data_IF_664817434567
#
_entry.id   IF_664817434567
#
_cell.length_a   1.000
_cell.length_b   1.000
_cell.length_c   1.000
_cell.angle_alpha   90.00
_cell.angle_beta   90.00
_cell.angle_gamma   90.00
#
_symmetry.space_group_name_H-M   'P 1'
#
loop_
_entity.id
_entity.type
_entity.pdbx_description
1 polymer ?
#
# COMPACT_ATOMS: atom_id res chain seq x y z
N UNK A 1 -12.18 -0.38 -12.12
CA UNK A 1 -11.85 -1.37 -11.12
C UNK A 1 -9.91 -1.91 -11.29
N UNK A 2 -9.38 -1.31 -10.20
CA UNK A 2 -8.11 -2.08 -9.81
C UNK A 2 -8.14 -2.98 -8.91
N UNK A 3 -7.40 -3.90 -9.74
CA UNK A 3 -6.78 -5.69 -8.88
C UNK A 3 -5.52 -5.50 -8.70
N UNK A 4 -5.43 -5.41 -7.10
CA UNK A 4 -4.10 -4.92 -6.29
C UNK A 4 -3.82 -6.21 -5.96
N UNK A 5 -2.54 -6.98 -6.09
CA UNK A 5 -2.13 -8.39 -5.56
C UNK A 5 -1.64 -7.54 -4.42
N UNK A 6 -1.61 -8.01 -3.11
CA UNK A 6 -1.47 -7.90 -2.07
C UNK A 6 0.14 -8.54 -1.40
N UNK A 7 1.07 -8.56 -1.80
CA UNK A 7 1.81 -9.18 -2.05
C UNK A 7 2.83 -7.99 -0.69
N UNK A 8 2.66 -6.80 -0.80
CA UNK A 8 3.30 -6.19 0.23
C UNK A 8 2.09 -5.31 1.08
N UNK A 9 2.19 -5.55 2.06
CA UNK A 9 1.38 -5.24 3.71
C UNK A 9 1.84 -4.23 4.47
N UNK A 10 3.03 -3.40 4.15
CA UNK A 10 3.41 -2.12 4.90
C UNK A 10 3.34 -1.52 3.79
N UNK A 11 3.85 -0.08 4.13
CA UNK A 11 4.36 1.14 3.52
C UNK A 11 6.16 0.82 3.19
N UNK A 12 6.10 1.64 2.32
CA UNK A 12 7.39 2.34 1.92
C UNK A 12 7.84 2.95 2.80
N UNK A 13 9.22 3.27 3.73
CA UNK A 13 9.63 4.00 4.38
C UNK A 13 10.69 4.68 3.63
N UNK A 14 10.42 6.13 3.21
CA UNK A 14 11.78 6.62 2.67
C UNK A 14 11.96 7.70 3.98
N UNK A 15 13.25 7.35 4.46
CA UNK A 15 14.18 8.75 5.44
C UNK A 15 14.95 9.62 4.38
N UNK A 16 14.34 10.76 4.76
CA UNK A 16 14.78 12.14 4.81
C UNK A 16 15.89 12.87 5.26
N UNK A 17 15.86 12.09 6.88
CA UNK A 17 16.84 12.08 7.82
C UNK A 17 18.38 12.69 6.87
N UNK A 18 19.00 13.43 7.10
CA UNK A 18 20.44 13.65 6.18
C UNK A 18 20.48 13.49 4.96
N UNK A 19 19.45 14.12 4.57
CA UNK A 19 19.15 13.92 2.52
C UNK A 19 19.85 15.46 2.78
N UNK A 20 21.14 15.74 1.89
CA UNK A 20 21.78 17.26 1.88
C UNK A 20 20.40 17.93 1.24
N UNK A 21 20.34 19.33 1.53
CA UNK A 21 19.96 20.19 1.34
C UNK A 21 18.01 20.37 1.53
N UNK A 22 17.64 18.58 2.07
CA UNK A 22 16.39 19.06 2.56
C UNK A 22 16.42 19.48 4.01
N UNK A 23 17.16 20.12 4.67
CA UNK A 23 16.79 21.38 5.64
C UNK A 23 16.51 22.44 4.85
N UNK A 24 17.23 22.81 4.11
CA UNK A 24 16.08 24.04 3.22
C UNK A 24 14.99 23.85 2.74
N UNK A 25 14.28 22.96 2.85
CA UNK A 25 12.63 22.27 2.49
C UNK A 25 12.51 22.16 3.57
N UNK A 26 12.53 21.40 4.50
CA UNK A 26 11.72 21.34 5.44
C UNK A 26 10.97 22.33 6.43
N UNK A 27 12.07 23.69 6.58
CA UNK A 27 11.98 24.71 7.56
C UNK A 27 11.94 24.62 8.63
N UNK A 28 11.93 23.34 9.43
CA UNK A 28 12.98 23.08 11.07
C UNK A 28 13.79 21.89 10.18
N UNK A 29 14.85 22.39 11.11
CA UNK A 29 16.15 21.68 10.97
C UNK A 29 16.17 20.35 12.09
N UNK A 30 15.35 20.37 13.38
CA UNK A 30 15.27 19.24 13.88
C UNK A 30 14.03 18.52 13.59
N UNK A 31 13.09 18.56 12.83
CA UNK A 31 12.35 18.00 12.25
C UNK A 31 12.51 17.30 10.74
N UNK A 32 13.79 18.05 10.43
CA UNK A 32 14.13 17.34 9.10
C UNK A 32 15.05 15.84 9.66
N UNK A 33 15.75 16.36 10.64
CA UNK A 33 16.67 15.00 11.07
C UNK A 33 16.27 13.63 11.03
N UNK A 34 14.64 13.49 11.96
CA UNK A 34 14.34 12.50 12.01
C UNK A 34 13.02 12.61 10.80
N UNK A 35 12.67 13.15 9.67
CA UNK A 35 11.87 12.73 8.94
C UNK A 35 11.47 11.63 8.09
N UNK A 36 10.52 10.89 8.11
CA UNK A 36 9.97 9.95 7.28
C UNK A 36 8.86 10.31 5.90
N UNK A 37 8.61 9.87 5.24
CA UNK A 37 7.80 9.17 4.59
C UNK A 37 7.33 8.33 4.22
N UNK A 38 5.42 7.55 4.84
CA UNK A 38 5.53 6.63 4.36
C UNK A 38 4.61 6.34 3.02
N UNK A 39 5.12 5.64 2.30
CA UNK A 39 4.43 5.72 0.95
C UNK A 39 3.33 4.21 0.84
N UNK A 40 1.83 4.16 0.61
CA UNK A 40 1.38 3.03 0.11
C UNK A 40 1.58 2.35 -0.34
N UNK A 41 1.94 0.82 -0.12
CA UNK A 41 2.28 -0.30 -0.66
C UNK A 41 0.90 -1.14 -0.75
N UNK A 42 0.06 -0.91 0.33
CA UNK A 42 -1.07 -2.18 0.04
C UNK A 42 -2.29 -2.03 -0.78
N UNK A 43 -2.45 -0.45 -1.82
CA UNK A 43 -3.27 0.01 -2.71
C UNK A 43 -4.32 0.32 -2.25
N UNK A 44 -4.53 0.29 -0.37
CA UNK A 44 -6.37 0.78 -0.03
C UNK A 44 -6.28 2.15 0.78
N UNK A 45 -4.97 2.71 0.50
CA UNK A 45 -5.07 4.03 1.21
C UNK A 45 -5.99 5.02 0.25
N UNK A 46 -6.55 5.53 0.90
CA UNK A 46 -7.62 7.03 0.69
C UNK A 46 -6.89 8.04 0.58
N UNK A 47 -5.59 8.17 1.41
CA UNK A 47 -4.58 9.23 0.82
C UNK A 47 -3.43 8.95 -0.51
N UNK A 48 -3.37 8.31 -1.05
CA UNK A 48 -2.57 8.09 -1.99
C UNK A 48 -1.93 9.08 -2.67
N UNK A 49 -0.64 9.39 -2.75
CA UNK A 49 0.28 8.28 -2.73
C UNK A 49 1.01 7.87 -1.19
N UNK A 50 0.58 8.20 -0.22
CA UNK A 50 1.06 8.75 1.20
C UNK A 50 -0.18 7.28 2.14
N UNK A 51 0.80 6.57 2.91
CA UNK A 51 0.42 5.36 3.87
C UNK A 51 -0.93 6.64 4.91
N UNK A 52 -1.95 5.74 4.97
CA UNK A 52 -3.08 6.67 5.99
C UNK A 52 -3.50 5.54 6.72
N UNK A 53 -2.65 4.27 7.42
CA UNK A 53 -2.73 3.32 8.00
C UNK A 53 -3.63 2.05 7.56
N UNK A 54 -4.03 2.38 6.18
CA UNK A 54 -5.41 1.51 5.62
C UNK A 54 -5.05 -0.10 5.25
N UNK A 55 -3.37 -0.30 5.41
CA UNK A 55 -2.33 -1.05 5.17
C UNK A 55 -2.63 -2.67 6.51
N UNK A 56 -3.43 -1.81 7.76
CA UNK A 56 -3.43 -2.65 8.89
C UNK A 56 -4.77 -3.50 8.50
N UNK A 57 -5.82 -3.68 7.58
CA UNK A 57 -6.68 -4.19 7.12
C UNK A 57 -6.26 -5.63 6.40
N UNK A 58 -5.03 -5.26 5.76
CA UNK A 58 -4.24 -6.76 4.43
C UNK A 58 -3.63 -7.22 5.53
N UNK A 59 -3.31 -7.36 6.94
CA UNK A 59 -1.97 -8.33 7.42
C UNK A 59 -2.27 -9.69 7.78
N UNK A 60 -4.02 -10.08 7.55
CA UNK A 60 -4.76 -11.14 7.75
C UNK A 60 -4.73 -12.14 6.75
N UNK A 61 -4.62 -11.50 5.71
CA UNK A 61 -4.48 -11.96 4.51
C UNK A 61 -4.03 -13.36 3.78
N UNK A 62 -4.59 -14.60 3.15
CA UNK A 62 -3.99 -15.86 3.08
C UNK A 62 -3.23 -15.93 1.85
N UNK A 63 -2.42 -16.58 1.72
CA UNK A 63 -1.55 -17.11 0.13
C UNK A 63 -2.57 -17.98 -0.70
N UNK A 64 -2.77 -17.61 -1.80
CA UNK A 64 -3.81 -17.80 -2.75
C UNK A 64 -5.25 -17.59 -2.30
N UNK A 65 -5.69 -16.76 -1.80
CA UNK A 65 -7.14 -16.41 -1.28
C UNK A 65 -7.19 -15.14 -1.99
N UNK A 66 -8.40 -14.99 -2.37
CA UNK A 66 -8.58 -13.09 -3.14
C UNK A 66 -9.71 -12.68 -2.36
N UNK A 67 -9.41 -11.25 -2.02
CA UNK A 67 -9.87 -10.04 -1.15
C UNK A 67 -10.35 -8.97 -1.85
N UNK A 68 -11.76 -8.84 -1.80
CA UNK A 68 -12.61 -7.62 -2.58
C UNK A 68 -12.37 -6.42 -1.13
N UNK A 69 -12.14 -5.39 -1.39
CA UNK A 69 -12.34 -4.30 -0.65
C UNK A 69 -13.55 -3.48 -0.98
N UNK A 70 -14.73 -3.02 -0.64
CA UNK A 70 -15.82 -2.59 -0.83
C UNK A 70 -15.68 -1.01 0.57
N UNK A 71 -15.56 0.11 -0.67
CA UNK A 71 -15.94 1.33 0.03
C UNK A 71 -17.12 1.32 0.79
N UNK A 72 -17.73 1.05 0.56
CA UNK A 72 -19.56 0.61 1.59
C UNK A 72 -19.85 -0.28 2.04
N UNK A 73 -19.32 -1.14 1.90
CA UNK A 73 -19.30 -2.52 2.91
C UNK A 73 -18.41 -2.86 3.47
N UNK A 74 -17.41 -2.99 3.56
CA UNK A 74 -15.99 -3.19 4.17
C UNK A 74 -15.45 -4.33 3.37
N UNK A 75 -14.46 -5.44 4.21
CA UNK A 75 -14.11 -6.64 3.71
C UNK A 75 -14.91 -7.66 3.25
N UNK A 76 -14.76 -7.89 1.91
CA UNK A 76 -15.63 -8.82 1.24
C UNK A 76 -14.49 -10.00 0.79
N UNK A 77 -14.73 -11.43 1.33
CA UNK A 77 -13.75 -12.46 1.10
C UNK A 77 -14.39 -12.75 0.00
N UNK A 78 -13.87 -13.28 -1.24
CA UNK A 78 -14.33 -14.06 -2.37
C UNK A 78 -13.77 -14.88 -2.84
N UNK A 79 -13.99 -16.43 -2.30
CA UNK A 79 -13.71 -17.77 -2.45
C UNK A 79 -14.18 -18.55 -3.85
N UNK A 80 -13.90 -17.65 -4.57
CA UNK A 80 -14.07 -18.54 -6.14
C UNK A 80 -13.15 -19.32 -6.52
N UNK A 81 -12.46 -19.88 -7.16
CA UNK A 81 -11.47 -20.40 -7.81
C UNK A 81 -11.34 -20.51 -9.03
N UNK A 82 -12.30 -19.96 -9.65
CA UNK A 82 -12.47 -19.23 -10.90
C UNK A 82 -11.74 -17.75 -10.80
N UNK A 83 -12.08 -17.11 -9.92
CA UNK A 83 -11.42 -15.80 -9.90
C UNK A 83 -10.38 -16.22 -9.85
N UNK A 84 -9.51 -16.91 -9.28
CA UNK A 84 -8.20 -17.23 -9.07
C UNK A 84 -7.61 -17.00 -10.59
N UNK A 85 -8.33 -18.57 -11.30
CA UNK A 85 -7.32 -18.49 -12.67
C UNK A 85 -7.70 -16.98 -13.60
N UNK A 86 -8.60 -16.02 -13.54
CA UNK A 86 -8.58 -14.73 -14.31
C UNK A 86 -7.55 -14.21 -13.54
N UNK A 87 -7.58 -13.92 -12.23
CA UNK A 87 -6.09 -13.06 -11.89
C UNK A 87 -4.84 -13.44 -12.23
N UNK A 88 -4.64 -14.61 -12.08
CA UNK A 88 -3.68 -15.67 -13.06
C UNK A 88 -3.34 -15.18 -14.21
N UNK A 89 -4.08 -14.91 -15.46
CA UNK A 89 -4.34 -14.74 -16.61
C UNK A 89 -4.47 -13.13 -16.77
N UNK A 90 -4.27 -12.42 -15.76
CA UNK A 90 -4.05 -11.05 -16.06
C UNK A 90 -2.77 -10.53 -15.89
N UNK A 91 -2.18 -9.15 -17.25
CA UNK A 91 -0.64 -8.75 -17.40
C UNK A 91 -0.66 -8.31 -15.97
N UNK A 92 0.63 -8.75 -15.63
CA UNK A 92 1.48 -8.26 -14.15
C UNK A 92 2.00 -6.85 -14.96
N UNK A 93 1.07 -5.85 -15.03
CA UNK A 93 1.85 -4.30 -15.15
C UNK A 93 2.81 -3.91 -14.49
N UNK A 94 3.48 -4.88 -14.07
CA UNK A 94 4.60 -4.67 -13.53
C UNK A 94 5.92 -5.42 -13.83
N UNK A 95 6.04 -6.08 -15.00
CA UNK A 95 6.88 -6.72 -15.92
C UNK A 95 7.17 -6.32 -17.10
#
# INVERSE_FOLDING_TARGET
MRVIRHDRNHPFVVKLGGVAGFEHVAGDKEKAENFQLHMCACGLSGNKPLCDGSHMRVQGEEEGKIYVYDEEKGQVEVVDEGAVKVLESLPNEYE
#
